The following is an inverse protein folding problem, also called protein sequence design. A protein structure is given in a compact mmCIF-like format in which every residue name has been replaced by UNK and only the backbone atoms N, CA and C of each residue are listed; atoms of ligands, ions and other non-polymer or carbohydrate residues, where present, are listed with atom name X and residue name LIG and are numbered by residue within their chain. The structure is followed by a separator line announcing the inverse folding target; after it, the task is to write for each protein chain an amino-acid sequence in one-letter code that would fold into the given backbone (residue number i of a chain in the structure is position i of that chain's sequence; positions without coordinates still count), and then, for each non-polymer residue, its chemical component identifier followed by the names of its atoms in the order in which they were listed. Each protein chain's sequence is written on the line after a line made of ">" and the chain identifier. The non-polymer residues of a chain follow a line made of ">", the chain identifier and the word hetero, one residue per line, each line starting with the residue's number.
data_IF_620079391049
#
_entry.id   IF_620079391049
#
_cell.length_a   1.000
_cell.length_b   1.000
_cell.length_c   1.000
_cell.angle_alpha   90.00
_cell.angle_beta   90.00
_cell.angle_gamma   90.00
#
_symmetry.space_group_name_H-M   'P 1'
#
loop_
_entity.id
_entity.type
_entity.pdbx_description
1 polymer ?
#
# COMPACT_ATOMS: atom_id res chain seq x y z
N UNK A 1 -79.12 40.21 14.41
CA UNK A 1 -77.52 39.72 13.15
C UNK A 1 -76.98 40.85 13.62
N UNK A 2 -76.16 40.62 14.60
CA UNK A 2 -75.06 40.91 15.15
C UNK A 2 -73.75 40.64 15.00
N UNK A 3 -72.66 41.61 13.89
CA UNK A 3 -71.63 41.36 13.78
C UNK A 3 -70.32 41.46 14.12
N UNK A 4 -69.96 40.90 14.57
CA UNK A 4 -68.59 40.89 15.97
C UNK A 4 -67.53 40.89 15.15
N UNK A 5 -66.85 42.34 14.66
CA UNK A 5 -65.65 42.34 14.27
C UNK A 5 -64.65 42.30 14.73
N UNK A 6 -64.18 41.33 14.71
CA UNK A 6 -62.89 40.64 15.59
C UNK A 6 -61.39 41.58 14.80
N UNK A 7 -61.05 42.62 15.42
CA UNK A 7 -59.81 43.04 16.04
C UNK A 7 -58.76 42.37 15.61
N UNK A 8 -58.45 42.09 14.50
CA UNK A 8 -57.04 41.47 14.33
C UNK A 8 -55.85 42.67 14.83
N UNK A 9 -55.46 41.38 16.03
CA UNK A 9 -53.87 42.51 16.61
C UNK A 9 -53.15 41.73 15.77
N UNK A 10 -52.10 43.45 15.48
CA UNK A 10 -51.61 42.57 13.95
C UNK A 10 -50.02 42.85 15.27
N UNK A 11 -49.15 41.83 14.68
CA UNK A 11 -47.29 41.18 15.28
C UNK A 11 -47.19 42.53 15.12
N UNK A 12 -46.46 42.60 16.47
CA UNK A 12 -45.46 44.34 17.07
C UNK A 12 -44.60 44.18 16.03
N UNK A 13 -44.20 44.90 15.80
CA UNK A 13 -42.70 45.27 14.52
C UNK A 13 -40.97 45.12 14.81
N UNK A 14 -41.22 45.10 16.49
CA UNK A 14 -40.28 44.52 17.25
C UNK A 14 -40.24 43.16 17.35
N UNK A 15 -41.25 42.46 17.84
CA UNK A 15 -41.03 41.13 17.17
C UNK A 15 -40.60 40.45 16.09
N UNK A 16 -41.02 40.83 14.98
CA UNK A 16 -40.66 40.63 13.55
C UNK A 16 -39.05 41.19 13.47
N UNK A 17 -38.66 42.47 14.03
CA UNK A 17 -37.16 42.21 14.09
C UNK A 17 -36.06 41.27 14.84
N UNK A 18 -36.91 41.31 15.62
CA UNK A 18 -36.41 40.51 16.98
C UNK A 18 -36.22 38.64 15.88
N UNK A 19 -37.26 38.42 15.19
CA UNK A 19 -37.31 36.84 14.87
C UNK A 19 -36.32 36.90 13.51
N UNK A 20 -36.22 38.11 12.97
CA UNK A 20 -35.07 38.25 11.62
C UNK A 20 -33.76 38.41 12.47
N UNK A 21 -32.89 38.79 13.06
CA UNK A 21 -32.34 39.28 14.21
C UNK A 21 -31.97 37.61 14.47
N UNK A 22 -32.41 37.00 14.86
CA UNK A 22 -32.04 35.56 15.47
C UNK A 22 -32.12 34.47 14.35
N UNK A 23 -32.85 34.72 13.31
CA UNK A 23 -32.69 33.99 11.89
C UNK A 23 -31.46 34.42 11.74
N UNK A 24 -30.82 35.68 11.71
CA UNK A 24 -29.42 36.05 10.94
C UNK A 24 -28.61 35.07 12.17
N UNK A 25 -28.93 35.27 13.25
CA UNK A 25 -27.28 34.80 14.34
C UNK A 25 -27.86 33.14 14.01
N UNK A 26 -28.38 32.20 13.96
CA UNK A 26 -28.08 31.12 14.02
C UNK A 26 -28.09 30.83 12.48
N UNK A 27 -28.25 31.45 11.87
CA UNK A 27 -27.37 31.36 10.42
C UNK A 27 -25.98 31.56 10.18
N UNK A 28 -25.78 32.72 11.02
CA UNK A 28 -24.34 32.97 10.83
C UNK A 28 -23.45 31.70 12.19
N UNK A 29 -23.98 31.45 13.43
CA UNK A 29 -23.72 30.15 14.31
C UNK A 29 -23.46 29.11 12.78
N UNK A 30 -24.74 28.95 12.13
CA UNK A 30 -24.36 27.27 11.24
C UNK A 30 -23.23 27.53 10.49
N UNK A 31 -23.03 28.83 9.66
CA UNK A 31 -22.47 28.82 8.98
C UNK A 31 -20.73 28.90 9.62
N UNK A 32 -20.68 29.64 10.32
CA UNK A 32 -19.72 29.41 11.47
C UNK A 32 -19.05 28.04 11.84
N UNK A 33 -19.81 27.48 12.71
CA UNK A 33 -19.97 25.81 12.98
C UNK A 33 -19.50 25.06 10.92
N UNK A 34 -20.16 25.02 10.37
CA UNK A 34 -19.97 24.78 8.82
C UNK A 34 -17.97 24.56 9.06
N UNK A 35 -17.89 25.83 8.55
CA UNK A 35 -16.53 26.35 8.90
C UNK A 35 -15.74 26.05 9.17
N UNK A 36 -16.15 25.98 10.73
CA UNK A 36 -14.46 25.43 11.66
C UNK A 36 -14.29 23.80 11.79
N UNK A 37 -15.72 23.37 11.33
CA UNK A 37 -15.66 21.62 11.31
C UNK A 37 -15.07 21.26 9.79
N UNK A 38 -15.32 21.89 8.79
CA UNK A 38 -14.20 21.74 7.63
C UNK A 38 -12.88 21.86 7.47
N UNK A 39 -12.87 22.70 8.86
CA UNK A 39 -11.19 23.18 8.77
C UNK A 39 -10.64 22.14 9.95
N UNK A 40 -11.28 21.42 10.73
CA UNK A 40 -10.74 20.96 11.25
C UNK A 40 -9.80 19.65 10.51
N UNK A 41 -8.34 20.09 10.68
CA UNK A 41 -7.37 20.00 9.74
C UNK A 41 -7.64 18.10 9.08
N UNK A 42 -8.06 18.37 8.23
CA UNK A 42 -7.58 16.72 7.35
C UNK A 42 -5.89 17.02 7.22
N UNK A 43 -5.64 15.70 7.82
CA UNK A 43 -4.30 15.02 7.53
C UNK A 43 -3.64 15.74 6.03
N UNK A 44 -3.31 16.17 5.80
CA UNK A 44 -2.63 16.93 4.67
C UNK A 44 -2.14 15.33 4.12
N UNK A 45 -2.67 15.05 2.67
CA UNK A 45 -2.72 13.77 1.95
C UNK A 45 -0.45 14.12 1.95
N UNK A 46 -0.23 12.31 1.98
CA UNK A 46 1.26 11.93 1.51
C UNK A 46 1.36 12.93 -0.17
N UNK A 47 2.57 13.57 0.19
CA UNK A 47 2.72 14.09 -0.91
C UNK A 47 3.71 13.25 -1.91
N UNK A 48 4.09 13.77 -2.51
CA UNK A 48 4.66 12.69 -4.00
C UNK A 48 6.33 12.34 -3.63
N UNK A 49 7.18 12.73 -3.03
CA UNK A 49 8.33 12.35 -2.03
C UNK A 49 8.35 11.87 -1.03
N UNK A 50 6.81 11.55 -0.25
CA UNK A 50 6.51 10.79 1.31
C UNK A 50 6.93 9.20 0.94
N UNK A 51 7.16 8.76 2.30
CA UNK A 51 7.73 7.45 2.01
C UNK A 51 6.69 6.41 1.95
N UNK A 52 5.29 6.75 2.14
CA UNK A 52 3.86 6.39 1.61
C UNK A 52 3.80 6.14 -0.01
N UNK A 53 4.06 7.52 -0.70
CA UNK A 53 3.95 7.35 -2.15
C UNK A 53 5.51 6.43 -2.62
N UNK A 54 6.58 6.49 -1.97
CA UNK A 54 7.20 5.91 -2.47
C UNK A 54 7.02 4.42 -2.12
N UNK A 55 6.86 3.87 -1.00
CA UNK A 55 6.41 2.70 -0.78
C UNK A 55 5.19 2.08 -1.78
N UNK A 56 4.56 2.56 -1.95
CA UNK A 56 3.63 2.22 -2.59
C UNK A 56 3.72 2.28 -4.37
N UNK A 57 4.74 3.19 -4.61
CA UNK A 57 5.23 2.54 -6.29
C UNK A 57 5.51 1.41 -6.47
N UNK A 58 6.88 1.19 -5.35
CA UNK A 58 8.07 0.19 -5.17
C UNK A 58 7.71 -0.74 -5.02
N UNK A 59 6.73 -1.11 -4.18
CA UNK A 59 6.04 -2.18 -3.75
C UNK A 59 5.05 -2.58 -4.39
N UNK A 60 4.17 -1.65 -5.62
CA UNK A 60 3.86 -2.23 -6.61
C UNK A 60 4.72 -3.14 -7.55
N UNK A 61 5.67 -2.38 -8.19
CA UNK A 61 6.83 -2.73 -9.08
C UNK A 61 6.98 -4.50 -8.56
N UNK A 62 7.45 -4.56 -7.09
CA UNK A 62 7.98 -5.63 -6.44
C UNK A 62 6.45 -6.83 -6.14
N UNK A 63 5.12 -6.57 -6.30
CA UNK A 63 4.01 -7.40 -6.11
C UNK A 63 3.76 -7.89 -7.84
N UNK A 64 4.02 -7.02 -9.06
CA UNK A 64 3.61 -7.45 -9.89
C UNK A 64 4.98 -8.64 -10.49
N UNK A 65 5.98 -8.40 -10.12
CA UNK A 65 6.95 -9.73 -10.00
C UNK A 65 6.46 -10.81 -9.54
N UNK A 66 6.14 -11.30 -8.13
CA UNK A 66 5.44 -11.57 -7.58
C UNK A 66 4.42 -12.64 -8.31
N UNK A 67 3.86 -11.53 -8.64
CA UNK A 67 2.05 -12.51 -9.52
C UNK A 67 2.64 -12.85 -10.58
N UNK A 68 3.64 -12.33 -11.03
CA UNK A 68 4.29 -12.84 -12.36
C UNK A 68 4.62 -14.65 -12.58
N UNK A 69 5.58 -14.92 -11.32
CA UNK A 69 6.34 -15.92 -10.91
C UNK A 69 5.27 -16.82 -10.78
N UNK A 70 4.08 -16.79 -9.70
CA UNK A 70 3.39 -17.21 -9.00
C UNK A 70 2.41 -17.97 -9.89
N UNK A 71 1.74 -17.19 -11.05
CA UNK A 71 0.96 -17.34 -11.80
C UNK A 71 1.58 -17.81 -13.39
N UNK A 72 3.10 -18.31 -12.93
CA UNK A 72 4.09 -19.44 -14.20
C UNK A 72 3.85 -20.65 -13.37
N UNK A 73 3.94 -21.08 -12.13
CA UNK A 73 4.22 -21.98 -11.72
C UNK A 73 2.84 -22.63 -11.33
N UNK A 74 2.01 -21.98 -11.00
CA UNK A 74 0.89 -22.65 -11.47
C UNK A 74 -0.15 -23.16 -12.51
N UNK A 75 0.27 -21.96 -13.40
CA UNK A 75 -0.03 -23.45 -14.66
C UNK A 75 0.62 -24.70 -15.22
N UNK A 76 1.93 -24.77 -14.49
CA UNK A 76 2.62 -26.10 -14.64
C UNK A 76 2.91 -27.28 -13.71
N UNK A 77 2.70 -26.71 -12.59
CA UNK A 77 3.03 -27.68 -11.22
C UNK A 77 2.55 -28.43 -11.12
N UNK A 78 2.84 -29.95 -11.00
CA UNK A 78 1.99 -31.07 -10.46
C UNK A 78 1.34 -30.94 -9.17
N UNK A 79 2.03 -30.15 -8.28
CA UNK A 79 2.24 -30.37 -6.39
C UNK A 79 0.96 -29.70 -6.05
N UNK A 80 -0.17 -30.05 -5.55
CA UNK A 80 -1.30 -29.76 -5.13
C UNK A 80 -0.93 -28.60 -3.92
N UNK A 81 0.06 -28.68 -3.22
CA UNK A 81 0.35 -27.49 -2.58
C UNK A 81 1.05 -26.29 -3.12
N UNK A 82 1.74 -26.47 -3.72
CA UNK A 82 2.76 -25.51 -4.60
C UNK A 82 1.80 -24.49 -5.69
N UNK A 83 0.61 -25.71 -6.04
CA UNK A 83 -0.28 -24.71 -6.75
C UNK A 83 -1.13 -23.90 -6.18
N UNK A 84 -1.66 -24.40 -4.79
CA UNK A 84 -2.42 -23.63 -3.57
C UNK A 84 -1.72 -22.41 -3.50
N UNK A 85 -0.06 -22.61 -2.52
CA UNK A 85 0.28 -21.70 -2.73
C UNK A 85 0.19 -20.28 -3.69
N UNK A 86 0.91 -20.71 -5.08
CA UNK A 86 1.38 -19.90 -6.11
C UNK A 86 -0.07 -19.12 -6.24
N UNK A 87 -1.74 -19.63 -6.29
CA UNK A 87 -3.14 -19.13 -6.46
C UNK A 87 -2.89 -17.74 -4.94
N UNK A 88 -2.76 -18.34 -3.78
CA UNK A 88 -2.76 -17.13 -2.72
C UNK A 88 -2.23 -16.89 -2.42
N UNK A 89 -0.34 -16.60 -3.09
CA UNK A 89 0.74 -15.65 -3.15
C UNK A 89 -0.01 -14.20 -4.23
N UNK A 90 -0.84 -14.88 -5.70
CA UNK A 90 -0.80 -14.36 -6.83
C UNK A 90 -2.34 -13.38 -6.47
N UNK A 91 -3.37 -13.86 -5.52
CA UNK A 91 -4.61 -13.44 -5.53
C UNK A 91 -4.19 -12.12 -3.85
N UNK A 92 -3.76 -12.96 -2.97
CA UNK A 92 -3.24 -11.29 -2.20
C UNK A 92 -2.61 -10.42 -2.82
N UNK A 93 -1.23 -10.54 -3.10
CA UNK A 93 -0.28 -9.61 -3.72
C UNK A 93 -1.23 -8.93 -4.74
N UNK A 94 -1.99 -9.28 -5.57
CA UNK A 94 -2.77 -8.48 -6.69
C UNK A 94 -3.53 -7.20 -5.78
N UNK A 95 -4.34 -8.01 -4.91
CA UNK A 95 -4.82 -7.27 -3.67
C UNK A 95 -4.31 -5.55 -3.45
N UNK A 96 -3.04 -6.14 -2.65
CA UNK A 96 -2.41 -5.33 -2.35
C UNK A 96 -2.33 -4.48 -3.54
N UNK A 97 -1.37 -4.72 -4.03
CA UNK A 97 -1.25 -3.92 -5.46
C UNK A 97 -2.65 -2.89 -5.76
N UNK A 98 -3.78 -3.55 -5.85
CA UNK A 98 -4.63 -2.41 -6.03
C UNK A 98 -4.93 -1.60 -4.85
N UNK A 99 -5.02 -1.49 -3.87
CA UNK A 99 -4.85 -0.98 -2.69
C UNK A 99 -3.61 -0.03 -2.71
N UNK A 100 -2.68 -0.55 -3.06
CA UNK A 100 -1.67 0.97 -3.34
C UNK A 100 -1.78 1.83 -4.63
N UNK A 101 -1.99 1.14 -5.92
CA UNK A 101 -2.93 2.07 -6.47
C UNK A 101 -4.00 2.99 -6.17
N UNK A 102 -5.25 2.37 -5.65
CA UNK A 102 -5.83 3.16 -5.44
C UNK A 102 -5.47 4.17 -4.19
N UNK A 103 -4.39 4.03 -3.23
CA UNK A 103 -3.61 5.14 -2.58
C UNK A 103 -3.42 6.60 -3.53
N UNK A 104 -2.92 6.45 -4.05
CA UNK A 104 -1.66 6.93 -4.78
C UNK A 104 -3.05 8.02 -5.87
N UNK A 105 -3.93 7.15 -6.29
CA UNK A 105 -5.22 8.03 -7.09
C UNK A 105 -5.69 8.89 -5.65
N UNK A 106 -6.12 8.23 -5.03
CA UNK A 106 -7.07 9.15 -4.13
C UNK A 106 -6.21 10.11 -3.54
N UNK A 107 -5.33 10.34 -3.52
CA UNK A 107 -3.97 11.31 -3.12
C UNK A 107 -3.05 12.43 -4.33
N UNK A 108 -4.05 11.92 -5.36
CA UNK A 108 -3.62 12.59 -6.27
C UNK A 108 -2.44 12.57 -7.41
N UNK A 109 -1.62 11.69 -6.79
CA UNK A 109 -0.07 11.41 -7.42
C UNK A 109 -0.58 10.70 -8.46
N UNK A 110 1.10 10.51 -9.29
CA UNK A 110 1.11 9.48 -10.35
C UNK A 110 1.73 8.03 -9.49
N UNK A 111 1.58 7.50 -10.41
CA UNK A 111 1.18 5.58 -10.58
C UNK A 111 3.13 5.17 -10.41
N UNK A 112 4.11 6.10 -10.71
CA UNK A 112 5.33 5.81 -11.14
C UNK A 112 5.64 7.13 -10.56
N UNK A 113 6.92 7.35 -10.72
CA UNK A 113 8.33 8.45 -10.01
C UNK A 113 9.20 8.22 -8.75
N UNK A 114 10.63 9.19 -9.09
CA UNK A 114 11.57 9.03 -8.45
C UNK A 114 12.27 7.61 -8.55
N UNK A 115 13.50 7.58 -8.33
CA UNK A 115 14.46 6.47 -8.28
C UNK A 115 13.42 5.16 -7.14
N UNK A 116 13.97 4.45 -7.22
CA UNK A 116 13.47 3.04 -6.50
C UNK A 116 14.07 3.25 -5.33
N UNK A 117 13.69 2.79 -4.44
CA UNK A 117 13.69 2.74 -2.61
C UNK A 117 14.14 4.33 -2.45
N UNK A 118 14.25 5.03 -2.84
CA UNK A 118 14.65 6.53 -2.69
C UNK A 118 13.63 7.05 -1.72
N UNK A 119 12.54 7.01 -1.61
CA UNK A 119 12.21 7.33 -0.01
C UNK A 119 12.40 6.64 1.29
N UNK A 120 13.58 5.54 0.85
CA UNK A 120 14.05 5.04 2.44
C UNK A 120 15.56 5.67 2.53
N UNK A 121 15.54 6.42 1.75
CA UNK A 121 16.97 7.62 1.92
C UNK A 121 16.67 8.07 3.50
N UNK A 122 17.44 7.37 4.84
CA UNK A 122 17.09 7.69 5.75
C UNK A 122 16.81 7.04 7.00
N UNK A 123 16.74 5.53 6.91
CA UNK A 123 16.71 4.68 7.55
C UNK A 123 17.70 4.14 7.48
N UNK A 124 18.23 3.38 8.73
CA UNK A 124 19.43 2.21 9.21
C UNK A 124 19.54 1.70 8.22
N UNK A 125 18.19 0.77 7.13
CA UNK A 125 17.86 -0.31 6.93
C UNK A 125 18.44 0.18 4.82
N UNK A 126 18.83 1.01 4.74
CA UNK A 126 19.64 1.49 3.45
C UNK A 126 20.90 1.20 3.29
N UNK A 127 21.16 0.23 4.89
CA UNK A 127 22.86 0.01 4.50
C UNK A 127 22.99 -1.21 4.74
N UNK A 128 22.47 -2.34 4.73
CA UNK A 128 22.32 -3.80 5.06
C UNK A 128 23.04 -5.04 4.29
N UNK A 129 24.46 -4.15 3.70
CA UNK A 129 25.63 -5.19 3.55
C UNK A 129 26.81 -4.71 2.55
N UNK A 130 27.76 -4.94 2.45
CA UNK A 130 28.80 -5.05 2.24
C UNK A 130 29.27 -3.71 1.86
N UNK A 131 30.39 -3.61 2.83
CA UNK A 131 31.40 -1.98 2.83
C UNK A 131 32.52 -2.04 1.53
N UNK A 132 32.18 -0.35 1.68
CA UNK A 132 33.76 0.03 0.96
C UNK A 132 33.86 0.47 -0.62
N UNK A 133 33.17 1.37 -0.64
CA UNK A 133 33.02 1.99 -2.61
C UNK A 133 32.61 3.52 -2.53
N UNK A 134 33.30 4.53 -2.86
CA UNK A 134 33.36 5.60 -2.65
C UNK A 134 31.51 6.07 -3.73
N UNK A 135 30.72 6.62 -2.69
CA UNK A 135 30.06 7.28 -2.75
C UNK A 135 29.04 7.17 -4.40
N UNK A 136 28.81 6.04 -4.86
CA UNK A 136 28.33 5.84 -6.35
C UNK A 136 27.26 5.35 -5.79
N UNK A 137 25.96 6.32 -6.10
CA UNK A 137 24.59 5.35 -6.17
C UNK A 137 24.35 4.31 -6.78
N UNK A 138 23.46 3.13 -6.21
CA UNK A 138 23.42 1.75 -6.56
C UNK A 138 22.77 2.27 -8.10
N UNK A 139 23.15 0.99 -8.60
CA UNK A 139 22.39 0.92 -9.87
C UNK A 139 20.95 0.41 -9.93
N UNK A 140 20.04 0.50 -11.01
CA UNK A 140 18.99 -0.09 -10.80
C UNK A 140 18.79 -1.45 -10.19
N UNK A 141 19.63 -2.32 -11.28
CA UNK A 141 19.73 -4.20 -10.60
C UNK A 141 20.07 -3.88 -9.42
N UNK A 142 20.94 -3.64 -9.13
CA UNK A 142 21.31 -3.85 -7.52
C UNK A 142 20.63 -3.08 -6.48
N UNK A 143 19.72 -2.32 -7.13
CA UNK A 143 18.15 -1.83 -5.99
C UNK A 143 17.62 -2.80 -6.22
N UNK A 144 17.29 -3.79 -7.71
CA UNK A 144 15.65 -4.64 -7.72
C UNK A 144 16.51 -5.69 -6.91
N UNK A 145 17.97 -6.38 -6.64
CA UNK A 145 18.85 -7.52 -5.57
C UNK A 145 18.50 -6.90 -4.86
N UNK A 146 18.19 -5.96 -3.91
CA UNK A 146 18.57 -5.33 -2.56
C UNK A 146 16.61 -5.64 -2.31
N UNK A 147 15.91 -5.02 -3.30
CA UNK A 147 13.99 -5.87 -3.28
C UNK A 147 14.07 -7.27 -3.19
N UNK A 148 15.36 -8.19 -3.47
CA UNK A 148 14.71 -9.44 -4.01
C UNK A 148 14.42 -9.74 -5.01
N UNK A 149 13.83 -8.77 -6.11
CA UNK A 149 13.51 -9.40 -7.03
C UNK A 149 14.09 -10.65 -7.96
N UNK A 150 13.68 -11.03 -8.75
CA UNK A 150 14.05 -12.29 -9.68
C UNK A 150 14.64 -11.28 -10.76
N UNK A 151 15.91 -11.85 -11.01
CA UNK A 151 16.53 -10.95 -12.37
C UNK A 151 15.83 -11.92 -13.73
N UNK A 152 15.70 -10.92 -15.24
CA UNK A 152 15.39 -11.26 -16.25
C UNK A 152 15.73 -12.87 -16.64
N UNK A 153 17.11 -13.28 -16.18
CA UNK A 153 17.63 -14.66 -16.42
C UNK A 153 16.45 -15.56 -15.34
N UNK A 154 16.69 -15.18 -14.26
CA UNK A 154 16.14 -16.24 -13.37
C UNK A 154 14.38 -16.20 -13.22
N UNK A 155 13.81 -15.17 -13.73
CA UNK A 155 12.20 -15.42 -14.77
C UNK A 155 12.59 -16.41 -15.92
N UNK A 156 13.23 -16.48 -16.91
CA UNK A 156 13.51 -17.03 -18.16
C UNK A 156 13.98 -18.73 -17.74
N UNK A 157 14.66 -18.76 -16.86
CA UNK A 157 15.01 -20.28 -16.37
C UNK A 157 13.63 -20.65 -15.50
N UNK A 158 13.36 -19.90 -14.45
CA UNK A 158 11.85 -20.12 -14.34
C UNK A 158 10.50 -20.70 -15.38
N UNK A 159 10.43 -19.76 -16.10
CA UNK A 159 9.77 -20.23 -17.35
C UNK A 159 9.92 -21.37 -18.36
N UNK A 160 11.25 -21.78 -18.63
CA UNK A 160 11.58 -23.18 -18.67
C UNK A 160 11.29 -24.75 -18.37
N UNK A 161 11.62 -24.28 -16.91
CA UNK A 161 11.65 -25.02 -16.21
C UNK A 161 10.33 -26.16 -15.76
N UNK A 162 10.46 -27.26 -15.56
CA UNK A 162 9.13 -28.27 -15.43
C UNK A 162 9.74 -29.34 -14.23
N UNK A 163 8.58 -29.63 -13.97
CA UNK A 163 8.34 -30.32 -12.93
C UNK A 163 8.97 -29.99 -11.88
N UNK A 164 9.34 -30.79 -10.88
CA UNK A 164 9.42 -31.00 -9.59
C UNK A 164 11.00 -29.42 -9.34
N UNK A 165 12.11 -29.64 -10.19
CA UNK A 165 12.61 -28.11 -10.60
C UNK A 165 12.13 -26.98 -10.63
N UNK A 166 11.09 -26.75 -11.32
CA UNK A 166 10.15 -25.56 -11.86
C UNK A 166 9.95 -24.94 -10.35
N UNK A 167 9.78 -26.23 -9.62
CA UNK A 167 8.77 -25.94 -7.61
C UNK A 167 9.73 -25.26 -7.16
N UNK A 168 11.09 -26.08 -6.88
CA UNK A 168 12.11 -25.63 -6.54
C UNK A 168 12.65 -23.90 -6.52
N UNK A 169 12.75 -24.01 -7.70
CA UNK A 169 13.23 -22.43 -8.64
C UNK A 169 12.53 -21.62 -8.09
N UNK A 170 10.82 -22.14 -8.30
CA UNK A 170 10.13 -20.69 -7.69
C UNK A 170 9.88 -20.57 -6.70
N UNK A 171 9.93 -21.82 -5.59
CA UNK A 171 9.97 -21.34 -4.08
C UNK A 171 11.48 -20.94 -3.48
N UNK A 172 12.44 -20.78 -4.45
CA UNK A 172 13.56 -20.00 -4.09
C UNK A 172 14.06 -18.79 -4.36
N UNK A 173 12.89 -18.46 -5.76
CA UNK A 173 13.29 -17.33 -5.96
C UNK A 173 11.87 -16.51 -5.25
N UNK A 174 10.66 -16.80 -4.76
CA UNK A 174 9.90 -16.43 -3.78
C UNK A 174 10.24 -16.14 -2.31
N UNK A 175 10.92 -16.94 -1.84
CA UNK A 175 11.31 -16.30 -0.48
C UNK A 175 12.68 -15.50 -0.46
N UNK A 176 13.40 -15.36 -1.50
CA UNK A 176 14.69 -14.13 -1.63
C UNK A 176 13.52 -12.71 -2.00
N UNK A 177 12.44 -12.71 -2.75
CA UNK A 177 11.35 -11.94 -3.01
C UNK A 177 11.05 -11.24 -1.67
N UNK A 178 10.26 -12.14 -0.92
CA UNK A 178 9.74 -11.85 0.20
C UNK A 178 10.75 -11.73 1.51
N UNK A 179 11.66 -11.81 1.31
CA UNK A 179 13.06 -11.30 2.33
C UNK A 179 13.28 -10.16 1.58
N UNK A 180 13.18 -9.51 0.65
CA UNK A 180 13.33 -8.38 0.57
C UNK A 180 12.10 -7.35 0.11
N UNK A 181 10.74 -7.69 0.87
CA UNK A 181 10.04 -7.04 0.69
C UNK A 181 9.25 -6.31 2.58
N UNK A 182 10.54 -7.22 3.39
CA UNK A 182 10.31 -7.30 4.73
C UNK A 182 11.02 -5.75 5.26
N UNK A 183 11.87 -5.83 4.82
CA UNK A 183 12.89 -4.14 5.00
C UNK A 183 12.13 -3.29 4.71
N UNK A 184 11.58 -3.41 3.06
CA UNK A 184 10.54 -2.06 2.83
C UNK A 184 9.48 -2.16 3.55
N UNK A 185 8.60 -2.58 4.20
CA UNK A 185 7.47 -2.89 4.41
C UNK A 185 7.79 -2.27 6.28
N UNK A 186 8.75 -2.37 6.70
CA UNK A 186 9.08 -1.70 8.35
C UNK A 186 10.04 -0.27 7.69
N UNK A 187 10.71 0.09 6.75
CA UNK A 187 11.07 1.35 6.85
C UNK A 187 9.79 2.23 6.23
N UNK A 188 8.59 1.74 5.57
CA UNK A 188 7.70 2.29 5.79
C UNK A 188 6.80 3.43 6.93
N UNK A 189 7.20 1.30 7.82
CA UNK A 189 6.56 1.79 9.21
C UNK A 189 6.91 2.74 10.29
N UNK A 190 8.08 2.98 9.57
CA UNK A 190 9.03 4.30 10.43
C UNK A 190 9.38 4.96 9.65
N UNK A 191 9.01 5.50 8.75
CA UNK A 191 9.39 6.51 7.72
C UNK A 191 7.88 7.26 8.10
N UNK A 192 6.79 6.39 7.75
CA UNK A 192 5.19 6.59 7.48
C UNK A 192 4.55 7.38 8.21
N UNK A 193 3.27 7.91 8.27
CA UNK A 193 3.00 8.39 8.78
C UNK A 193 0.99 8.18 8.80
N UNK A 194 0.59 7.58 7.41
CA UNK A 194 -0.70 7.33 7.21
C UNK A 194 -1.09 6.04 7.66
N UNK A 195 -2.19 6.22 8.55
CA UNK A 195 -2.30 4.74 9.13
C UNK A 195 -2.94 3.46 8.62
N UNK A 196 -3.39 4.01 7.28
CA UNK A 196 -4.09 2.64 6.74
C UNK A 196 -2.31 2.53 5.67
N UNK A 197 -1.75 2.59 5.23
CA UNK A 197 -0.39 2.19 4.84
C UNK A 197 0.53 1.48 6.07
N UNK A 198 0.47 2.14 7.16
CA UNK A 198 1.10 1.27 8.09
C UNK A 198 0.63 -0.04 8.48
N UNK A 199 -0.90 0.09 8.51
CA UNK A 199 -1.31 -1.03 8.82
C UNK A 199 -1.46 -2.40 7.87
N UNK A 200 -0.99 -1.79 6.69
CA UNK A 200 -1.16 -2.64 5.39
C UNK A 200 0.58 -3.12 5.48
N UNK A 201 1.78 -2.73 5.80
CA UNK A 201 2.68 -3.02 5.80
C UNK A 201 3.28 -3.97 6.72
N UNK A 202 2.41 -3.91 7.91
CA UNK A 202 2.59 -4.69 9.03
C UNK A 202 1.81 -5.90 8.63
N UNK A 203 0.63 -6.27 7.80
CA UNK A 203 0.46 -7.49 6.99
C UNK A 203 1.15 -8.26 6.21
N UNK A 204 1.59 -7.42 5.44
CA UNK A 204 2.34 -7.68 4.54
C UNK A 204 4.13 -8.13 5.28
N UNK A 205 3.81 -7.79 6.61
CA UNK A 205 4.75 -8.59 6.62
C UNK A 205 4.97 -9.66 7.19
N UNK A 206 3.64 -10.06 8.28
CA UNK A 206 3.25 -11.46 8.98
C UNK A 206 2.91 -12.04 7.88
N UNK A 207 2.45 -11.93 6.60
CA UNK A 207 1.86 -12.50 5.53
C UNK A 207 3.27 -13.33 4.97
N UNK A 208 4.31 -12.17 4.57
CA UNK A 208 5.24 -13.02 4.12
C UNK A 208 6.00 -13.74 5.05
N UNK A 209 6.55 -13.77 6.14
CA UNK A 209 7.00 -14.47 7.30
C UNK A 209 6.58 -15.75 7.42
N UNK A 210 5.19 -15.77 7.14
CA UNK A 210 4.24 -17.08 7.27
C UNK A 210 4.46 -18.09 5.82
N UNK A 211 4.34 -17.24 4.94
CA UNK A 211 4.76 -17.86 3.95
C UNK A 211 6.19 -18.09 3.37
N UNK A 212 7.16 -17.62 3.34
CA UNK A 212 8.22 -18.17 4.05
C UNK A 212 9.08 -19.29 4.72
N UNK A 213 7.91 -19.47 5.75
CA UNK A 213 7.91 -21.05 6.70
C UNK A 213 7.45 -21.77 6.00
N UNK A 214 6.48 -21.66 5.16
CA UNK A 214 5.24 -22.95 4.24
C UNK A 214 6.49 -23.08 3.45
N UNK A 215 6.87 -22.04 2.49
CA UNK A 215 7.73 -22.17 1.28
C UNK A 215 8.68 -23.13 1.37
N UNK A 216 9.95 -23.24 2.99
CA UNK A 216 10.90 -23.50 3.11
C UNK A 216 10.27 -25.18 3.64
N UNK A 217 9.35 -25.24 4.48
CA UNK A 217 8.80 -26.66 4.42
C UNK A 217 8.43 -27.32 3.06
N UNK A 218 7.89 -26.96 2.09
CA UNK A 218 7.99 -27.28 1.14
C UNK A 218 9.11 -27.66 0.03
N UNK A 219 10.02 -26.72 0.42
CA UNK A 219 11.81 -27.25 -0.34
C UNK A 219 12.37 -28.06 0.45
N UNK A 220 11.81 -28.20 1.45
CA UNK A 220 12.10 -30.18 2.57
C UNK A 220 11.39 -31.37 1.77
N UNK A 221 10.08 -31.37 1.55
CA UNK A 221 9.38 -31.79 1.42
C UNK A 221 9.65 -32.63 0.33
N UNK A 222 9.72 -31.74 -1.15
CA UNK A 222 9.94 -31.49 -1.93
C UNK A 222 11.86 -32.26 -3.12
N UNK A 223 12.45 -31.91 -1.37
CA UNK A 223 13.82 -32.43 -1.63
C UNK A 223 14.90 -31.50 -2.61
N UNK A 224 14.08 -29.99 -2.46
CA UNK A 224 15.13 -29.07 -3.58
C UNK A 224 16.18 -29.18 -2.42
N UNK A 225 17.74 -29.52 -3.49
CA UNK A 225 19.08 -28.97 -3.50
C UNK A 225 19.47 -27.38 -2.96
N UNK A 226 19.22 -26.74 -2.23
CA UNK A 226 19.53 -25.19 -2.27
C UNK A 226 21.13 -25.24 -2.83
#
# INVERSE_FOLDING_TARGET
>A
MTDATASRRGFPRWALIALIALGIATLAFAIGRFSMFGAASAVAAPGTTSAEAGFARDMQVHHAQAIEMAMEIYRKTEDDEVRALSYDIATGQSGQRGEMYGWLVSWGLPQSGGPLMGWMAGTDHAHGGHGGGDGETLTTAELEAEMGMATPAELDALRTATGTPADCDFLALMIRHHQGAIPMSEAVIDLGSEPRVLAVAQSIIETQEAEIDRMTSMQQRLGCTG
#
